data_IF_531500629559
#
_entry.id   IF_531500629559
#
_cell.length_a   1.000
_cell.length_b   1.000
_cell.length_c   1.000
_cell.angle_alpha   90.00
_cell.angle_beta   90.00
_cell.angle_gamma   90.00
#
_symmetry.space_group_name_H-M   'P 1'
#
loop_
_entity.id
_entity.type
_entity.pdbx_description
1 polymer ?
#
# COMPACT_ATOMS: atom_id res chain seq x y z
N UNK A 1 10.73 0.69 -9.82
CA UNK A 1 10.46 0.07 -8.63
C UNK A 1 11.43 0.02 -7.45
N UNK A 2 10.82 0.15 -6.21
CA UNK A 2 10.97 0.00 -4.97
C UNK A 2 11.11 -1.60 -4.27
N UNK A 3 12.44 -2.08 -3.21
CA UNK A 3 12.06 -3.22 -2.62
C UNK A 3 12.75 -2.93 -1.87
N UNK A 4 11.66 -3.30 0.00
CA UNK A 4 12.11 -3.37 1.16
C UNK A 4 12.33 -5.35 1.63
N UNK A 5 13.03 -5.77 2.57
CA UNK A 5 12.68 -6.88 2.54
C UNK A 5 11.00 -7.29 2.89
N UNK A 6 10.30 -6.67 3.37
CA UNK A 6 8.95 -7.16 3.45
C UNK A 6 7.59 -6.20 2.06
N UNK A 7 8.33 -5.67 1.70
CA UNK A 7 6.85 -5.10 0.46
C UNK A 7 8.19 -5.05 -0.82
N UNK A 8 7.22 -4.32 -2.15
CA UNK A 8 7.52 -4.13 -2.96
C UNK A 8 6.52 -2.90 -3.30
N UNK A 9 7.09 -2.02 -4.16
CA UNK A 9 6.99 -0.53 -4.05
C UNK A 9 6.65 -0.70 -5.95
N UNK A 10 5.74 -0.42 -6.32
CA UNK A 10 5.22 -0.34 -8.16
C UNK A 10 4.55 0.69 -8.24
N UNK A 11 4.25 1.86 -9.53
CA UNK A 11 3.15 2.30 -9.91
C UNK A 11 1.87 1.62 -9.80
N UNK A 12 0.44 2.42 -10.06
CA UNK A 12 -0.71 1.53 -9.66
C UNK A 12 -0.97 1.70 -11.46
N UNK A 13 -0.87 0.69 -12.57
CA UNK A 13 -1.32 0.48 -13.72
C UNK A 13 -2.82 1.36 -14.10
N UNK A 14 -3.34 1.35 -12.74
CA UNK A 14 -5.23 1.99 -13.18
C UNK A 14 -4.67 3.35 -12.20
N UNK A 15 -4.23 4.46 -12.90
CA UNK A 15 -4.10 5.38 -11.48
C UNK A 15 -5.34 6.14 -11.37
N UNK A 16 -5.89 6.14 -9.77
CA UNK A 16 -6.64 7.20 -9.16
C UNK A 16 -6.33 8.17 -8.46
N UNK A 17 -4.93 8.90 -8.58
CA UNK A 17 -4.48 9.91 -8.68
C UNK A 17 -3.39 10.25 -9.53
N UNK A 18 -2.86 11.68 -9.30
CA UNK A 18 -1.85 12.25 -10.47
C UNK A 18 -0.72 11.44 -10.02
N UNK A 19 -0.18 10.74 -8.67
CA UNK A 19 0.48 9.75 -8.29
C UNK A 19 -0.28 8.82 -7.44
N UNK A 20 -0.19 7.62 -8.04
CA UNK A 20 -0.74 6.19 -7.86
C UNK A 20 -0.11 5.20 -7.50
N UNK A 21 0.55 4.92 -6.07
CA UNK A 21 1.44 3.44 -5.93
C UNK A 21 0.62 2.44 -5.23
N UNK A 22 1.71 1.38 -5.39
CA UNK A 22 0.78 0.19 -4.41
C UNK A 22 2.16 -0.10 -3.60
N UNK A 23 1.46 -0.49 -2.47
CA UNK A 23 2.64 -1.08 -1.64
C UNK A 23 2.66 -2.55 -1.44
N UNK A 24 3.15 -3.67 -1.48
CA UNK A 24 2.58 -4.91 -1.74
C UNK A 24 3.56 -5.53 -0.96
N UNK A 25 2.67 -6.16 -0.27
CA UNK A 25 2.99 -7.12 0.61
C UNK A 25 4.37 -8.59 -0.15
N UNK A 26 5.37 -8.66 0.61
CA UNK A 26 5.89 -9.83 -0.17
C UNK A 26 5.08 -11.13 0.73
N UNK A 27 5.08 -11.09 1.73
CA UNK A 27 3.91 -12.31 2.32
C UNK A 27 2.90 -12.56 1.80
N UNK A 28 2.45 -12.86 1.20
CA UNK A 28 1.46 -13.45 1.00
C UNK A 28 -0.14 -13.32 2.33
N UNK A 29 -1.10 -11.91 1.82
CA UNK A 29 -2.23 -12.05 2.70
C UNK A 29 -3.33 -12.02 2.32
N UNK A 30 -4.18 -12.12 2.14
CA UNK A 30 -5.30 -12.08 1.15
C UNK A 30 -6.19 -10.25 1.19
N UNK A 31 -6.32 -10.50 2.63
CA UNK A 31 -7.00 -9.27 2.92
C UNK A 31 -6.87 -8.44 4.41
N UNK A 32 -6.82 -7.23 4.87
CA UNK A 32 -6.06 -6.98 5.91
C UNK A 32 -7.53 -7.53 7.09
N UNK A 33 -8.38 -8.32 6.66
CA UNK A 33 -9.38 -8.77 7.96
C UNK A 33 -8.74 -10.40 8.13
N UNK A 34 -7.93 -10.76 7.52
CA UNK A 34 -7.05 -11.47 7.62
C UNK A 34 -5.64 -11.69 8.64
N UNK A 35 -5.27 -10.83 8.47
CA UNK A 35 -3.69 -10.36 9.75
C UNK A 35 -4.38 -11.07 11.18
N UNK A 36 -3.46 -12.07 11.27
CA UNK A 36 -3.80 -12.57 12.53
C UNK A 36 -3.10 -11.09 13.69
N UNK A 37 -3.90 -11.20 15.18
CA UNK A 37 -3.50 -10.17 16.37
C UNK A 37 -1.99 -10.51 16.47
N UNK A 38 -1.11 -11.50 16.61
CA UNK A 38 0.04 -12.02 16.73
C UNK A 38 1.12 -11.07 15.83
N UNK A 39 0.25 -10.48 14.69
CA UNK A 39 1.20 -10.25 13.46
C UNK A 39 1.29 -8.51 13.52
N UNK A 40 1.11 -8.45 14.50
CA UNK A 40 0.86 -6.66 15.14
C UNK A 40 1.66 -5.38 13.88
N UNK A 41 2.90 -6.11 13.55
CA UNK A 41 3.95 -5.56 12.81
C UNK A 41 4.06 -5.37 11.63
N UNK A 42 2.90 -6.44 10.75
CA UNK A 42 2.84 -6.68 9.60
C UNK A 42 2.28 -4.96 8.70
N UNK A 43 1.25 -4.50 9.57
CA UNK A 43 0.93 -3.29 8.78
C UNK A 43 1.83 -2.41 9.20
N UNK A 44 2.43 -1.95 10.17
CA UNK A 44 3.51 -1.12 10.36
C UNK A 44 4.49 -1.14 9.13
N UNK A 45 5.04 -2.29 9.07
CA UNK A 45 6.09 -2.31 7.69
C UNK A 45 5.76 -1.39 6.69
N UNK A 46 4.32 -2.33 6.12
CA UNK A 46 3.62 -1.59 4.87
C UNK A 46 3.62 0.06 4.94
N UNK A 47 3.40 0.26 6.49
CA UNK A 47 3.33 1.76 6.35
C UNK A 47 4.43 2.54 6.42
N UNK A 48 5.51 2.50 7.31
CA UNK A 48 6.97 2.59 7.11
C UNK A 48 7.49 2.35 5.47
N UNK A 49 7.25 1.71 4.67
CA UNK A 49 7.17 1.25 3.52
C UNK A 49 7.04 2.20 2.33
N UNK A 50 5.56 2.59 3.21
CA UNK A 50 4.72 3.80 2.14
C UNK A 50 5.19 5.15 2.59
N UNK A 51 5.58 5.56 3.70
CA UNK A 51 6.22 6.71 4.06
C UNK A 51 7.48 6.97 3.13
N UNK A 52 8.17 5.86 3.40
CA UNK A 52 9.43 6.24 2.62
C UNK A 52 9.29 6.79 0.99
N UNK A 53 8.71 5.80 0.83
CA UNK A 53 8.33 5.70 -0.79
C UNK A 53 7.87 7.00 -1.30
N UNK A 54 6.63 7.93 -0.67
CA UNK A 54 6.43 8.68 -0.70
C UNK A 54 7.21 10.22 -0.29
N UNK A 55 7.99 9.91 0.32
CA UNK A 55 8.94 11.23 0.45
C UNK A 55 10.14 10.65 -1.05
N UNK A 56 10.56 9.52 -1.31
CA UNK A 56 10.76 9.86 -2.88
C UNK A 56 10.54 10.31 -3.59
N UNK A 57 9.14 10.23 -3.58
CA UNK A 57 8.13 10.89 -4.79
C UNK A 57 7.85 11.94 -4.39
N UNK A 58 8.49 12.98 -3.73
CA UNK A 58 8.43 14.14 -3.11
C UNK A 58 6.92 14.33 -2.80
N UNK A 59 6.40 13.61 -1.89
CA UNK A 59 4.62 14.23 -1.51
C UNK A 59 4.95 14.65 -0.86
N UNK A 60 4.16 15.90 -0.47
CA UNK A 60 4.26 16.89 0.70
C UNK A 60 3.10 16.22 1.38
N UNK A 61 1.84 15.65 1.07
CA UNK A 61 0.66 14.92 1.45
C UNK A 61 0.23 14.21 0.54
N UNK A 62 -0.50 13.07 1.51
CA UNK A 62 -0.68 11.91 0.36
C UNK A 62 -2.05 11.13 1.10
N UNK A 63 -2.71 10.14 0.51
CA UNK A 63 -3.51 9.58 1.40
C UNK A 63 -3.15 8.02 1.13
N UNK A 64 -3.55 7.34 2.23
CA UNK A 64 -2.75 6.09 2.45
C UNK A 64 -4.04 4.92 2.81
N UNK A 65 -4.31 4.39 1.90
CA UNK A 65 -5.88 3.78 1.91
C UNK A 65 -5.26 2.07 1.51
N UNK A 66 -6.27 0.95 2.61
CA UNK A 66 -6.20 -0.47 2.41
C UNK A 66 -7.75 -0.25 1.76
N UNK A 67 -7.93 -1.23 1.01
CA UNK A 67 -9.30 -1.55 0.36
C UNK A 67 -9.47 -2.89 0.77
N UNK A 68 -10.78 -3.08 1.62
CA UNK A 68 -11.23 -4.26 2.38
C UNK A 68 -12.50 -5.47 2.04
N UNK A 69 -12.65 -6.07 1.27
CA UNK A 69 -13.51 -7.08 1.09
C UNK A 69 -14.04 -6.28 -0.10
N UNK A 70 -14.95 -7.21 -1.18
CA UNK A 70 -15.35 -6.41 -2.40
C UNK A 70 -15.90 -5.21 -2.06
N UNK A 71 -17.09 -4.71 -1.03
CA UNK A 71 -17.59 -3.67 -0.81
C UNK A 71 -16.92 -2.89 -0.18
N UNK A 72 -15.68 -3.06 0.12
CA UNK A 72 -14.51 -1.91 0.25
C UNK A 72 -13.81 -1.62 -0.97
N UNK A 73 -13.98 -1.81 -2.14
CA UNK A 73 -13.48 -2.10 -3.48
C UNK A 73 -12.15 -2.47 -3.61
N UNK A 74 -11.92 -3.65 -2.96
CA UNK A 74 -10.58 -4.59 -2.94
C UNK A 74 -10.91 -5.71 -4.19
N UNK A 75 -10.54 -5.61 -5.33
CA UNK A 75 -10.33 -6.24 -6.75
C UNK A 75 -9.17 -7.46 -6.39
N UNK A 76 -8.57 -7.41 -5.24
CA UNK A 76 -7.08 -8.49 -5.30
C UNK A 76 -7.00 -8.96 -4.24
N UNK A 77 -6.79 -10.68 -4.13
CA UNK A 77 -6.60 -10.99 -3.06
C UNK A 77 -5.12 -11.20 -2.72
N UNK A 78 -4.74 -10.12 -2.68
CA UNK A 78 -3.42 -9.91 -1.68
C UNK A 78 -3.18 -8.30 -1.23
N UNK A 79 -2.66 -8.35 -0.22
CA UNK A 79 -2.58 -6.99 0.65
C UNK A 79 -1.90 -5.93 -0.20
N UNK A 80 -2.25 -5.19 -0.34
CA UNK A 80 -1.65 -3.89 -0.80
C UNK A 80 -2.30 -2.45 -0.08
N UNK A 81 -1.14 -1.69 0.15
CA UNK A 81 -1.53 -0.09 0.54
C UNK A 81 -1.59 1.04 -0.83
N UNK A 82 -2.25 1.71 -1.16
CA UNK A 82 -2.52 2.58 -2.00
C UNK A 82 -1.79 3.71 -0.98
N UNK A 83 -0.72 4.76 -2.10
CA UNK A 83 -0.55 5.87 -1.89
C UNK A 83 -0.80 6.77 -3.43
N UNK A 84 -1.75 8.08 -2.44
CA UNK A 84 -2.89 8.59 -3.99
C UNK A 84 -2.08 10.01 -3.22
N UNK A 85 -1.81 10.71 -4.34
CA UNK A 85 -0.74 11.66 -4.39
C UNK A 85 -1.09 12.35 -5.25
N UNK A 86 -0.43 14.36 -5.09
CA UNK A 86 0.26 14.71 -6.32
C UNK A 86 -1.24 15.60 -6.61
N UNK A 87 -1.96 15.91 -6.03
CA UNK A 87 -3.47 17.00 -6.80
C UNK A 87 -2.18 18.46 -6.42
N UNK A 88 -1.46 18.69 -7.07
CA UNK A 88 -1.46 19.85 -7.20
C UNK A 88 -1.14 20.67 -8.55
#
# INVERSE_FOLDING_TARGET
>A
MQETPEAVIIRDIHPSAPVHYLVISKKHVASVKEIPHEDETFVGHLVHAAKDGAEKLGLKGYKLVFNVGREGGQIIDHVHLHILGGWK
#
